data_IF_565084207996
#
_entry.id   IF_565084207996
#
_cell.length_a   1.000
_cell.length_b   1.000
_cell.length_c   1.000
_cell.angle_alpha   90.00
_cell.angle_beta   90.00
_cell.angle_gamma   90.00
#
_symmetry.space_group_name_H-M   'P 1'
#
loop_
_entity.id
_entity.type
_entity.pdbx_description
1 polymer ?
#
# COMPACT_ATOMS: atom_id res chain seq x y z
N UNK A 1 8.68 0.09 16.15
CA UNK A 1 7.84 0.89 14.87
C UNK A 1 9.08 1.10 13.87
N UNK A 2 8.96 0.96 12.80
CA UNK A 2 10.33 1.41 11.89
C UNK A 2 9.51 2.71 11.36
N UNK A 3 10.57 3.39 10.87
CA UNK A 3 10.32 4.63 9.96
C UNK A 3 10.89 4.89 9.15
N UNK A 4 10.16 5.98 8.52
CA UNK A 4 10.44 6.75 6.78
C UNK A 4 11.71 6.43 6.35
N UNK A 5 12.70 6.81 7.53
CA UNK A 5 14.77 6.50 6.57
C UNK A 5 14.67 5.10 6.65
N UNK A 6 14.36 3.93 7.65
CA UNK A 6 14.78 2.96 7.55
C UNK A 6 13.99 2.16 6.27
N UNK A 7 12.76 2.24 6.39
CA UNK A 7 12.20 2.15 5.25
C UNK A 7 13.11 2.68 3.33
N UNK A 8 12.89 4.02 3.28
CA UNK A 8 13.92 4.74 2.45
C UNK A 8 15.43 4.09 2.07
N UNK A 9 16.03 3.61 3.17
CA UNK A 9 17.38 2.88 2.79
C UNK A 9 17.05 1.42 2.27
N UNK A 10 16.22 0.72 2.81
CA UNK A 10 16.08 -0.76 2.07
C UNK A 10 15.40 -0.56 1.24
N UNK A 11 14.80 0.24 0.10
CA UNK A 11 14.07 0.70 -0.90
C UNK A 11 15.00 0.78 -1.76
N UNK A 12 16.15 1.64 -1.32
CA UNK A 12 17.64 2.34 -2.06
C UNK A 12 18.58 1.30 -2.23
N UNK A 13 19.07 0.44 -0.99
CA UNK A 13 19.56 -0.65 -1.16
C UNK A 13 19.19 -1.97 -2.72
N UNK A 14 17.66 -1.84 -1.97
CA UNK A 14 17.04 -3.08 -3.19
C UNK A 14 16.70 -2.48 -4.52
N UNK A 15 16.61 -1.58 -4.87
CA UNK A 15 15.53 -1.20 -6.32
C UNK A 15 16.58 -0.85 -6.82
N UNK A 16 15.69 -1.21 -8.37
CA UNK A 16 16.43 -0.88 -9.66
C UNK A 16 15.46 0.15 -10.31
N UNK A 17 15.98 0.55 -11.58
CA UNK A 17 15.26 1.80 -12.30
C UNK A 17 14.07 1.26 -12.84
N UNK A 18 13.29 1.64 -12.68
CA UNK A 18 11.55 1.89 -13.09
C UNK A 18 10.80 0.30 -11.74
N UNK A 19 11.43 0.37 -10.98
CA UNK A 19 10.53 -0.47 -10.06
C UNK A 19 9.55 0.30 -9.08
N UNK A 20 9.88 1.67 -9.16
CA UNK A 20 8.79 2.61 -8.77
C UNK A 20 8.14 3.20 -10.17
N UNK A 21 6.76 4.04 -10.33
CA UNK A 21 6.03 4.77 -11.44
C UNK A 21 6.64 6.06 -11.16
N UNK A 22 6.97 6.58 -9.83
CA UNK A 22 7.37 7.67 -9.50
C UNK A 22 6.75 8.48 -8.79
N UNK A 23 7.07 9.60 -7.84
CA UNK A 23 6.16 10.31 -6.61
C UNK A 23 4.85 10.79 -7.42
N UNK A 24 3.86 10.42 -6.73
CA UNK A 24 2.92 11.61 -7.21
C UNK A 24 2.13 12.55 -6.24
N UNK A 25 2.03 13.90 -6.84
CA UNK A 25 1.16 15.13 -6.47
C UNK A 25 0.03 15.04 -5.18
N UNK A 26 0.50 16.08 -4.17
CA UNK A 26 -0.67 15.95 -3.15
C UNK A 26 -2.02 15.79 -3.46
N UNK A 27 -2.19 16.53 -4.95
CA UNK A 27 -3.45 16.95 -5.46
C UNK A 27 -3.89 15.51 -5.87
N UNK A 28 -3.29 14.71 -6.37
CA UNK A 28 -3.33 13.18 -6.89
C UNK A 28 -3.44 12.57 -5.98
N UNK A 29 -3.04 12.45 -4.95
CA UNK A 29 -3.19 11.57 -3.52
C UNK A 29 -4.61 11.98 -2.96
N UNK A 30 -5.39 13.33 -2.95
CA UNK A 30 -6.28 13.30 -2.71
C UNK A 30 -7.46 13.68 -3.30
N UNK A 31 -7.63 13.46 -4.68
CA UNK A 31 -8.35 12.89 -5.88
C UNK A 31 -8.22 11.26 -5.43
N UNK A 32 -7.61 10.49 -5.31
CA UNK A 32 -7.30 9.16 -4.73
C UNK A 32 -8.09 8.83 -3.67
N UNK A 33 -7.95 9.47 -2.93
CA UNK A 33 -8.44 9.57 -1.49
C UNK A 33 -10.26 9.88 -1.83
N UNK A 34 -10.64 10.59 -2.62
CA UNK A 34 -12.04 11.00 -2.86
C UNK A 34 -12.46 10.22 -3.54
N UNK A 35 -11.97 9.40 -4.32
CA UNK A 35 -12.37 7.99 -5.39
C UNK A 35 -13.00 7.03 -4.33
N UNK A 36 -11.88 6.67 -2.92
CA UNK A 36 -12.22 5.75 -2.37
C UNK A 36 -13.05 6.41 -0.91
N UNK A 37 -13.55 7.48 -1.16
CA UNK A 37 -14.31 8.05 0.25
C UNK A 37 -12.85 7.74 1.67
N UNK A 38 -12.04 8.06 1.45
CA UNK A 38 -11.01 7.60 2.46
C UNK A 38 -9.66 8.67 2.89
N UNK A 39 -9.34 8.78 3.95
CA UNK A 39 -8.15 9.70 3.93
C UNK A 39 -6.78 8.88 4.24
N UNK A 40 -5.92 8.81 3.37
CA UNK A 40 -5.08 8.38 3.39
C UNK A 40 -3.99 8.50 4.48
N UNK A 41 -3.52 7.76 5.27
CA UNK A 41 -2.67 7.11 6.43
C UNK A 41 -1.04 8.40 6.16
N UNK A 42 -0.75 8.87 6.86
CA UNK A 42 0.74 9.74 6.76
C UNK A 42 1.67 9.05 5.91
N UNK A 43 1.98 8.35 6.37
CA UNK A 43 3.14 7.12 6.30
C UNK A 43 2.62 6.43 4.67
N UNK A 44 1.58 6.04 4.43
CA UNK A 44 1.46 5.49 3.00
C UNK A 44 1.18 6.67 2.06
N UNK A 45 1.02 8.29 2.57
CA UNK A 45 1.20 9.46 1.86
C UNK A 45 2.54 9.75 1.46
N UNK A 46 3.39 9.44 2.74
CA UNK A 46 4.99 9.74 2.23
C UNK A 46 5.29 9.02 1.02
N UNK A 47 4.69 7.54 0.99
CA UNK A 47 5.26 6.51 -0.25
C UNK A 47 4.41 6.96 -1.34
N UNK A 48 3.49 7.57 -1.45
CA UNK A 48 2.72 7.73 -2.62
C UNK A 48 3.12 9.12 -3.06
N UNK A 49 3.52 9.54 -2.38
CA UNK A 49 4.27 11.48 -2.84
C UNK A 49 6.17 11.19 -3.53
N UNK A 50 6.65 10.31 -2.95
CA UNK A 50 7.99 10.15 -2.92
C UNK A 50 8.09 8.46 -4.55
N UNK A 51 7.23 7.86 -4.50
CA UNK A 51 7.21 6.07 -4.98
C UNK A 51 6.40 6.07 -5.99
N UNK A 52 5.18 6.51 -5.84
CA UNK A 52 3.99 6.62 -6.10
C UNK A 52 3.44 4.85 -6.05
N UNK A 53 3.72 3.79 -7.13
CA UNK A 53 3.58 2.87 -7.25
C UNK A 53 4.57 2.07 -7.17
N UNK A 54 4.71 0.76 -7.03
CA UNK A 54 5.77 -0.44 -6.89
C UNK A 54 6.39 -0.95 -5.88
N UNK A 55 7.48 -1.19 -6.15
CA UNK A 55 8.60 -2.04 -5.09
C UNK A 55 9.23 -2.95 -5.38
N UNK A 56 10.10 -3.40 -4.55
CA UNK A 56 11.37 -4.27 -4.48
C UNK A 56 11.39 -5.48 -4.06
N UNK A 57 12.26 -6.68 -4.45
CA UNK A 57 12.09 -8.03 -4.14
C UNK A 57 11.10 -8.78 -4.45
N UNK A 58 10.24 -8.26 -5.86
CA UNK A 58 9.16 -8.71 -5.74
C UNK A 58 7.47 -8.35 -5.25
N UNK A 59 7.96 -7.57 -4.11
CA UNK A 59 7.16 -6.84 -3.60
C UNK A 59 6.28 -5.72 -4.31
N UNK A 60 5.06 -5.41 -4.27
CA UNK A 60 4.39 -4.16 -5.05
C UNK A 60 3.36 -3.72 -4.58
N UNK A 61 3.83 -2.40 -4.13
CA UNK A 61 2.64 -1.53 -3.45
C UNK A 61 2.00 -0.91 -4.37
N UNK A 62 0.81 -1.14 -4.09
CA UNK A 62 -0.17 -0.23 -4.75
C UNK A 62 -0.45 1.09 -4.54
N UNK A 63 -0.57 1.77 -5.51
CA UNK A 63 -0.53 3.38 -4.89
C UNK A 63 -0.83 4.16 -6.02
N UNK A 64 -0.13 5.74 -6.38
CA UNK A 64 -0.88 5.71 -7.64
C UNK A 64 0.21 6.07 -8.90
N UNK A 65 -0.04 5.03 -9.54
CA UNK A 65 1.12 4.78 -10.97
C UNK A 65 0.98 6.10 -11.94
N UNK A 66 2.05 5.80 -12.99
CA UNK A 66 2.00 7.13 -13.97
C UNK A 66 0.81 7.65 -14.62
N UNK A 67 0.45 8.84 -15.00
CA UNK A 67 0.20 9.84 -15.42
C UNK A 67 -1.02 10.00 -15.16
N UNK A 68 -1.15 9.82 -13.28
CA UNK A 68 -2.26 9.34 -12.44
C UNK A 68 -3.23 8.41 -12.75
N UNK A 69 -2.44 7.61 -12.78
CA UNK A 69 -3.19 6.08 -12.38
C UNK A 69 -3.56 5.74 -11.55
N UNK A 70 -4.96 5.80 -10.68
CA UNK A 70 -5.19 5.42 -9.41
C UNK A 70 -5.46 4.11 -9.29
N UNK A 71 -4.74 3.34 -9.25
CA UNK A 71 -4.63 2.09 -9.52
C UNK A 71 -5.13 1.48 -7.91
N UNK A 72 -4.45 2.19 -6.41
CA UNK A 72 -4.98 1.90 -5.01
C UNK A 72 -7.03 1.86 -5.51
N UNK A 73 -7.07 3.17 -5.75
CA UNK A 73 -8.70 3.34 -6.20
C UNK A 73 -9.10 2.77 -6.71
N UNK A 74 -8.88 2.24 -7.38
CA UNK A 74 -9.86 1.47 -8.74
C UNK A 74 -9.68 -0.16 -7.79
N UNK A 75 -8.47 -0.86 -7.62
CA UNK A 75 -8.61 -2.54 -6.74
C UNK A 75 -9.77 -1.80 -5.96
N UNK A 76 -9.24 -1.54 -4.66
CA UNK A 76 -10.33 -0.83 -3.95
C UNK A 76 -11.92 -1.21 -3.94
N UNK A 77 -12.43 0.18 -4.65
CA UNK A 77 -13.31 -0.17 -5.25
C UNK A 77 -13.90 -1.30 -5.83
N UNK A 78 -12.93 -2.11 -6.59
CA UNK A 78 -13.61 -2.92 -7.37
C UNK A 78 -13.67 -4.11 -6.02
N UNK A 79 -13.29 -4.72 -5.03
CA UNK A 79 -13.19 -5.27 -3.71
C UNK A 79 -14.30 -4.87 -3.28
N UNK A 80 -14.80 -3.26 -3.04
CA UNK A 80 -15.88 -2.84 -2.31
C UNK A 80 -17.08 -3.79 -2.96
N UNK A 81 -16.82 -3.31 -4.54
CA UNK A 81 -18.56 -4.02 -5.06
C UNK A 81 -18.22 -5.14 -5.12
N UNK A 82 -17.36 -6.05 -5.21
CA UNK A 82 -17.95 -7.47 -5.31
C UNK A 82 -17.44 -8.51 -3.87
N UNK A 83 -17.08 -7.87 -3.66
CA UNK A 83 -16.82 -8.94 -1.81
C UNK A 83 -16.90 -8.13 -0.60
N UNK A 84 -17.62 -6.98 -0.46
CA UNK A 84 -18.29 -6.22 0.16
C UNK A 84 -16.81 -5.35 1.56
N UNK A 85 -15.58 -5.35 0.58
CA UNK A 85 -14.38 -4.65 1.93
C UNK A 85 -15.08 -3.85 2.66
N UNK A 86 -14.38 -3.86 3.65
CA UNK A 86 -14.88 -2.58 4.25
C UNK A 86 -13.95 -0.64 3.71
N UNK A 87 -14.95 0.42 4.52
CA UNK A 87 -14.98 1.43 3.59
C UNK A 87 -13.96 2.11 3.99
N UNK A 88 -13.13 1.58 5.33
CA UNK A 88 -11.99 1.89 6.22
C UNK A 88 -10.81 1.42 5.69
N UNK A 89 -10.84 0.41 5.20
CA UNK A 89 -9.82 -0.27 4.38
C UNK A 89 -9.13 0.15 2.66
N UNK A 90 -7.92 0.05 2.57
CA UNK A 90 -7.29 0.38 1.45
C UNK A 90 -6.28 -0.66 1.00
N UNK A 91 -6.81 -1.45 -0.27
CA UNK A 91 -5.79 -2.74 -0.43
C UNK A 91 -4.22 -1.92 -0.67
N UNK A 92 -3.47 -2.23 -0.34
CA UNK A 92 -1.45 -1.58 -0.56
C UNK A 92 -0.96 -3.12 -1.14
N UNK A 93 -1.31 -4.31 -1.24
CA UNK A 93 -0.42 -5.29 -1.87
C UNK A 93 -1.89 -6.23 -2.24
N UNK A 94 -1.97 -6.91 -2.96
CA UNK A 94 -2.48 -8.37 -3.91
C UNK A 94 -1.92 -9.36 -4.29
N UNK A 95 -2.04 -10.20 -3.95
CA UNK A 95 -0.93 -11.40 -3.31
C UNK A 95 -1.82 -12.70 -4.44
N UNK A 96 -3.11 -12.44 -4.77
CA UNK A 96 -3.44 -13.31 -5.77
C UNK A 96 -4.80 -13.68 -4.83
N UNK A 97 -4.36 -14.96 -4.01
CA UNK A 97 -5.34 -15.46 -3.44
C UNK A 97 -5.66 -14.45 -1.73
N UNK A 98 -5.09 -13.12 -1.55
CA UNK A 98 -5.55 -12.56 -0.33
C UNK A 98 -4.54 -11.20 -1.09
N UNK A 99 -5.46 -9.95 0.14
CA UNK A 99 -4.33 -8.82 -0.20
C UNK A 99 -4.17 -8.18 1.65
N UNK A 100 -3.17 -7.68 1.46
CA UNK A 100 -2.49 -6.30 2.25
C UNK A 100 -3.36 -5.00 2.06
N UNK A 101 -4.40 -5.39 3.46
CA UNK A 101 -5.20 -3.75 3.61
C UNK A 101 -4.88 -2.88 4.40
N UNK A 102 -4.39 -1.64 4.16
CA UNK A 102 -4.20 -0.40 5.26
C UNK A 102 -5.38 -0.19 5.59
N UNK A 103 -5.83 0.00 7.38
CA UNK A 103 -6.91 0.53 7.45
C UNK A 103 -6.76 2.15 7.82
N UNK A 104 -7.78 3.14 7.34
CA UNK A 104 -7.29 4.22 7.62
C UNK A 104 -7.84 4.57 8.99
N UNK A 105 -8.26 3.89 9.91
CA UNK A 105 -9.09 4.60 10.92
C UNK A 105 -8.02 4.02 12.21
N UNK A 106 -6.92 3.05 12.25
CA UNK A 106 -6.15 2.91 13.16
C UNK A 106 -4.49 2.53 12.92
N UNK A 107 -4.76 3.06 11.15
CA UNK A 107 -3.22 3.44 10.32
C UNK A 107 -2.53 1.70 10.29
N UNK A 108 -3.39 0.13 10.93
CA UNK A 108 -1.98 -0.90 10.85
C UNK A 108 -2.67 -1.62 9.32
N UNK A 109 -1.50 -2.33 9.77
CA UNK A 109 -1.75 -3.04 7.82
C UNK A 109 -2.30 -4.91 8.39
N UNK A 110 -3.60 -5.06 7.84
CA UNK A 110 -5.03 -6.38 8.13
C UNK A 110 -4.10 -7.37 6.85
N UNK A 111 -4.67 -8.67 7.09
CA UNK A 111 -4.76 -9.49 5.94
C UNK A 111 -6.40 -9.66 5.73
N UNK A 112 -6.59 -9.53 4.73
CA UNK A 112 -7.68 -9.94 4.26
C UNK A 112 -8.40 -10.44 2.81
N UNK A 113 -9.26 -11.36 2.88
CA UNK A 113 -9.77 -12.26 1.61
C UNK A 113 -10.97 -12.13 1.43
N UNK A 114 -11.31 -12.50 0.22
CA UNK A 114 -12.74 -12.66 -0.06
C UNK A 114 -13.63 -13.96 -0.02
N UNK A 115 -13.18 -14.61 1.17
CA UNK A 115 -13.71 -15.61 1.38
C UNK A 115 -14.22 -15.75 2.96
N UNK A 116 -12.95 -15.62 3.39
CA UNK A 116 -13.25 -14.97 5.34
C UNK A 116 -13.23 -13.83 5.99
N UNK A 117 -12.90 -13.07 5.00
CA UNK A 117 -12.84 -11.05 5.07
C UNK A 117 -11.66 -11.05 5.87
N UNK A 118 -12.12 -9.89 6.70
CA UNK A 118 -10.62 -8.99 7.52
C UNK A 118 -10.28 -10.26 8.33
N UNK A 119 -9.16 -11.06 8.39
CA UNK A 119 -8.42 -11.55 9.10
C UNK A 119 -7.19 -10.73 10.06
N UNK A 120 -6.45 -11.56 10.39
CA UNK A 120 -5.47 -10.62 11.41
C UNK A 120 -4.64 -9.33 11.24
N UNK A 121 -4.20 -8.56 11.91
CA UNK A 121 -3.11 -7.32 11.71
C UNK A 121 -2.06 -8.58 11.93
N UNK A 122 -1.41 -7.67 10.55
CA UNK A 122 -0.25 -8.09 9.93
C UNK A 122 0.70 -6.98 10.46
N UNK A 123 0.75 -5.94 10.88
CA UNK A 123 2.00 -4.61 11.28
C UNK A 123 0.86 -3.76 11.76
N UNK A 124 1.66 -3.22 12.84
CA UNK A 124 1.33 -2.03 13.71
C UNK A 124 0.67 -0.88 12.73
N UNK A 125 1.89 -0.43 11.81
CA UNK A 125 1.50 0.68 10.91
C UNK A 125 2.18 0.28 8.97
N UNK A 126 2.20 1.26 8.03
CA UNK A 126 2.62 1.05 6.99
C UNK A 126 4.31 1.16 7.18
N UNK A 127 5.31 1.59 8.28
CA UNK A 127 6.47 1.16 7.78
C UNK A 127 6.73 -0.19 8.34
N UNK A 128 6.34 -0.54 9.24
CA UNK A 128 6.56 -1.78 10.14
C UNK A 128 6.18 -2.81 8.81
N UNK A 129 5.25 -2.59 8.22
CA UNK A 129 4.96 -3.44 7.15
C UNK A 129 6.10 -3.39 6.35
N UNK A 130 6.48 -2.46 5.64
CA UNK A 130 6.77 -2.28 4.46
C UNK A 130 8.40 -2.97 4.84
N UNK A 131 8.92 -2.49 6.06
CA UNK A 131 10.27 -3.06 6.68
C UNK A 131 10.31 -4.00 6.39
N UNK A 132 9.51 -5.11 7.23
CA UNK A 132 9.30 -6.30 7.32
C UNK A 132 8.97 -7.03 6.28
N UNK A 133 8.23 -6.76 5.25
CA UNK A 133 8.26 -7.47 3.96
C UNK A 133 9.18 -7.50 3.10
N UNK A 134 10.26 -6.34 3.09
CA UNK A 134 11.32 -6.23 2.27
C UNK A 134 12.36 -7.10 2.80
N UNK A 135 12.60 -7.46 4.50
CA UNK A 135 13.56 -7.79 4.97
C UNK A 135 13.18 -9.13 4.83
N UNK A 136 11.87 -10.01 5.06
CA UNK A 136 11.41 -11.44 4.55
C UNK A 136 12.13 -11.89 3.41
N UNK A 137 12.15 -10.75 2.21
CA UNK A 137 12.14 -11.37 0.76
C UNK A 137 13.49 -11.24 1.12
N UNK A 138 14.46 -10.70 1.40
CA UNK A 138 15.71 -10.13 1.98
C UNK A 138 16.54 -11.23 2.05
N UNK A 139 15.84 -12.04 2.70
CA UNK A 139 16.51 -13.13 3.38
C UNK A 139 16.17 -14.31 2.92
N UNK A 140 15.69 -14.75 1.91
CA UNK A 140 14.51 -16.07 1.58
C UNK A 140 15.64 -15.75 0.03
#
# INVERSE_FOLDING_TARGET
MSDKNTVQKLIEQYGEENDFTGGASSIAIKQAGELTDTQFPAAYRWFIERYGSGGVLGINIIGIGKNNTYVVSKITKQLREQFDLPNNLIVIEDCDEFYYCLNTDDSKVYFWDNIDGMGEIVALDFFSFLEERIRDMSEN
#
